data_IF_154253604240
#
_entry.id   IF_154253604240
#
_cell.length_a   1.000
_cell.length_b   1.000
_cell.length_c   1.000
_cell.angle_alpha   90.00
_cell.angle_beta   90.00
_cell.angle_gamma   90.00
#
_symmetry.space_group_name_H-M   'P 1'
#
loop_
_entity.id
_entity.type
_entity.pdbx_description
1 polymer ?
#
# COMPACT_ATOMS: atom_id res chain seq x y z
N UNK A 1 14.22 13.47 -9.73
CA UNK A 1 12.91 13.42 -10.79
C UNK A 1 12.37 11.89 -11.14
N UNK A 2 10.98 11.94 -10.71
CA UNK A 2 10.87 10.81 -11.05
C UNK A 2 10.77 9.81 -12.64
N UNK A 3 10.91 9.01 -12.74
CA UNK A 3 10.37 8.72 -14.23
C UNK A 3 9.26 7.46 -14.53
N UNK A 4 9.24 7.61 -15.26
CA UNK A 4 7.88 7.17 -15.84
C UNK A 4 7.73 4.92 -15.59
N UNK A 5 8.92 4.52 -15.46
CA UNK A 5 8.90 3.38 -15.06
C UNK A 5 8.94 3.42 -13.38
N UNK A 6 9.43 4.05 -12.96
CA UNK A 6 9.30 4.14 -10.76
C UNK A 6 7.92 4.56 -10.62
N UNK A 7 7.44 5.43 -11.40
CA UNK A 7 6.01 5.88 -11.17
C UNK A 7 5.15 4.92 -11.05
N UNK A 8 5.02 3.63 -11.33
CA UNK A 8 4.12 2.42 -11.37
C UNK A 8 4.15 2.22 -9.67
N UNK A 9 5.14 1.99 -8.95
CA UNK A 9 5.42 1.78 -7.64
C UNK A 9 4.88 2.72 -6.87
N UNK A 10 5.19 4.50 -6.75
CA UNK A 10 4.78 5.92 -6.48
C UNK A 10 2.84 5.84 -6.62
N UNK A 11 2.47 5.17 -7.66
CA UNK A 11 1.45 5.50 -8.25
C UNK A 11 0.15 4.38 -6.86
N UNK A 12 1.12 2.95 -6.30
CA UNK A 12 0.24 2.42 -4.98
C UNK A 12 0.50 3.45 -3.59
N UNK A 13 1.52 3.70 -3.92
CA UNK A 13 1.84 4.91 -2.40
C UNK A 13 1.13 6.02 -2.11
N UNK A 14 0.44 6.49 -3.63
CA UNK A 14 -0.11 8.03 -3.96
C UNK A 14 -1.89 7.43 -3.20
N UNK A 15 -2.19 5.93 -3.98
CA UNK A 15 -3.32 5.75 -3.70
C UNK A 15 -3.57 4.88 -2.40
N UNK A 16 -2.63 4.87 -1.52
CA UNK A 16 -3.07 3.98 -0.07
C UNK A 16 -3.02 5.45 0.67
N UNK A 17 -2.41 7.52 0.37
CA UNK A 17 -1.94 8.20 0.98
C UNK A 17 -0.77 7.90 2.16
N UNK A 18 0.72 6.69 1.30
CA UNK A 18 1.57 6.85 1.95
C UNK A 18 2.38 8.08 1.72
N UNK A 19 2.14 8.69 0.41
CA UNK A 19 3.59 9.51 0.30
C UNK A 19 2.71 11.03 0.84
N UNK A 20 4.35 11.20 1.01
CA UNK A 20 4.56 13.09 2.15
C UNK A 20 5.32 14.02 1.16
N UNK A 21 5.09 14.87 1.80
CA UNK A 21 6.24 15.99 1.49
C UNK A 21 6.53 16.32 -0.30
N UNK A 22 8.04 15.99 -0.57
CA UNK A 22 8.63 16.43 -1.58
C UNK A 22 8.60 15.31 -2.68
N UNK A 23 8.04 14.00 -2.31
CA UNK A 23 7.76 12.78 -3.02
C UNK A 23 6.15 12.67 -3.59
N UNK A 24 5.16 13.31 -2.76
CA UNK A 24 4.10 13.87 -3.21
C UNK A 24 4.02 14.82 -4.43
N UNK A 25 4.85 16.19 -3.79
CA UNK A 25 4.92 17.06 -4.99
C UNK A 25 5.59 16.53 -5.69
N UNK A 26 6.82 15.68 -6.69
CA UNK A 26 7.32 15.48 -7.64
C UNK A 26 6.15 14.46 -8.13
N UNK A 27 5.45 13.32 -7.26
CA UNK A 27 4.26 12.48 -8.16
C UNK A 27 3.45 13.52 -9.22
N UNK A 28 2.89 14.23 -8.52
CA UNK A 28 1.91 15.20 -8.48
C UNK A 28 2.22 15.95 -9.79
N UNK A 29 3.85 16.49 -9.82
CA UNK A 29 4.17 16.89 -11.05
C UNK A 29 4.64 16.35 -12.25
N UNK A 30 4.75 14.96 -12.06
CA UNK A 30 5.09 14.17 -12.99
C UNK A 30 3.25 13.79 -13.92
N UNK A 31 2.59 13.89 -12.68
CA UNK A 31 1.07 13.29 -12.95
C UNK A 31 0.63 14.61 -14.00
N UNK A 32 0.86 15.81 -13.71
CA UNK A 32 0.78 16.91 -14.41
C UNK A 32 0.94 17.06 -15.86
N UNK A 33 2.39 16.56 -16.24
CA UNK A 33 3.05 16.35 -17.18
C UNK A 33 2.79 15.43 -17.84
N UNK A 34 2.45 14.10 -17.31
CA UNK A 34 2.56 12.63 -17.87
C UNK A 34 1.38 12.21 -18.26
N UNK A 35 0.96 12.19 -19.47
CA UNK A 35 -0.72 11.21 -20.01
C UNK A 35 -0.85 10.18 -20.22
N UNK A 36 0.66 9.04 -20.34
CA UNK A 36 0.37 7.62 -20.39
C UNK A 36 0.24 7.27 -18.30
N UNK A 37 1.21 8.15 -17.59
CA UNK A 37 0.85 8.08 -16.23
C UNK A 37 -0.04 8.35 -15.52
N UNK A 38 -1.26 9.56 -15.98
CA UNK A 38 -2.01 10.17 -15.33
C UNK A 38 -3.39 8.43 -15.93
N UNK A 39 -2.83 8.08 -16.80
CA UNK A 39 -4.13 6.49 -17.30
C UNK A 39 -4.01 5.96 -16.77
N UNK A 40 -2.73 5.58 -16.66
CA UNK A 40 -2.62 4.32 -15.66
C UNK A 40 -2.83 4.69 -14.17
N UNK A 41 -3.23 5.69 -13.34
CA UNK A 41 -3.62 6.33 -12.34
C UNK A 41 -4.94 5.91 -12.24
N UNK A 42 -5.26 6.65 -13.46
CA UNK A 42 -6.93 5.96 -13.54
C UNK A 42 -7.44 5.25 -13.56
N UNK A 43 -7.04 4.10 -14.22
CA UNK A 43 -6.76 2.51 -14.71
C UNK A 43 -6.85 1.69 -13.50
N UNK A 44 -5.80 2.25 -12.05
CA UNK A 44 -5.43 1.97 -10.77
C UNK A 44 -6.70 2.27 -10.00
N UNK A 45 -6.80 3.95 -9.98
CA UNK A 45 -8.16 4.06 -9.07
C UNK A 45 -9.48 3.32 -9.49
N UNK A 46 -9.64 3.19 -10.67
CA UNK A 46 -10.90 1.99 -10.94
C UNK A 46 -11.05 0.84 -10.75
N UNK A 47 -9.73 0.02 -10.97
CA UNK A 47 -9.82 -1.25 -10.23
C UNK A 47 -9.87 -1.05 -8.62
N UNK A 48 -9.09 -0.18 -8.15
CA UNK A 48 -9.19 -0.13 -6.68
C UNK A 48 -11.02 -0.08 -5.84
N UNK A 49 -11.37 0.49 -6.55
CA UNK A 49 -12.79 1.30 -6.71
C UNK A 49 -13.55 -0.23 -6.75
N UNK A 50 -13.45 -1.11 -7.84
CA UNK A 50 -14.09 -2.53 -7.68
C UNK A 50 -13.80 -2.81 -7.30
N UNK A 51 -12.40 -3.63 -6.58
CA UNK A 51 -12.33 -4.39 -5.33
C UNK A 51 -12.91 -4.02 -4.49
N UNK A 52 -13.16 -2.54 -3.74
CA UNK A 52 -13.93 -2.19 -2.33
C UNK A 52 -15.16 -2.52 -3.09
N UNK A 53 -15.65 -2.38 -3.98
CA UNK A 53 -16.81 -2.90 -4.77
C UNK A 53 -17.34 -4.12 -3.96
N UNK A 54 -16.58 -5.00 -4.53
CA UNK A 54 -16.79 -6.45 -4.17
C UNK A 54 -16.35 -7.08 -3.17
N UNK A 55 -16.00 -6.61 -1.85
CA UNK A 55 -15.40 -6.36 -1.05
C UNK A 55 -17.00 -6.79 0.21
N UNK A 56 -17.16 -7.87 0.78
CA UNK A 56 -18.24 -7.88 1.75
C UNK A 56 -17.60 -7.56 3.09
N UNK A 57 -18.16 -5.99 3.60
CA UNK A 57 -17.47 -5.53 4.90
C UNK A 57 -17.44 -7.18 6.08
N UNK A 58 -16.89 -7.28 6.79
CA UNK A 58 -17.17 -7.82 8.40
C UNK A 58 -17.70 -6.83 8.90
N UNK A 59 -19.18 -7.55 9.55
CA UNK A 59 -19.52 -6.95 10.28
C UNK A 59 -18.94 -6.70 11.86
N UNK A 60 -18.81 -5.46 12.30
CA UNK A 60 -18.23 -5.48 13.90
C UNK A 60 -18.92 -6.15 15.39
N UNK A 61 -18.61 -6.66 16.23
CA UNK A 61 -19.22 -7.17 16.78
C UNK A 61 -20.01 -6.28 17.81
N UNK A 62 -21.26 -6.57 18.66
CA UNK A 62 -22.13 -5.44 18.80
C UNK A 62 -20.97 -4.95 19.96
N UNK A 63 -20.44 -5.52 20.86
CA UNK A 63 -19.88 -5.01 21.89
C UNK A 63 -18.47 -3.68 21.33
N UNK A 64 -17.82 -3.83 20.64
CA UNK A 64 -16.98 -3.31 19.86
C UNK A 64 -17.69 -2.11 19.13
N UNK A 65 -19.07 -2.11 18.53
CA UNK A 65 -19.84 -0.66 17.96
C UNK A 65 -20.21 -0.21 18.49
N UNK A 66 -20.90 -0.82 20.30
CA UNK A 66 -21.54 -0.07 21.36
C UNK A 66 -20.12 1.03 21.65
N UNK A 67 -18.75 0.16 21.67
CA UNK A 67 -18.22 1.32 22.41
C UNK A 67 -17.46 2.38 22.02
N UNK A 68 -17.30 2.03 20.23
CA UNK A 68 -17.06 2.91 18.92
C UNK A 68 -17.85 4.28 19.06
N UNK A 69 -19.58 3.57 19.52
CA UNK A 69 -20.16 4.75 19.50
C UNK A 69 -20.85 5.40 20.56
N UNK A 70 -20.19 4.96 21.58
CA UNK A 70 -20.19 5.90 23.09
C UNK A 70 -18.95 6.88 22.67
N UNK A 71 -17.99 6.32 22.75
CA UNK A 71 -16.32 7.43 22.54
C UNK A 71 -16.94 8.61 21.94
N UNK A 72 -17.38 8.14 20.24
CA UNK A 72 -17.65 9.15 19.23
C UNK A 72 -18.50 10.18 19.76
N UNK A 73 -19.91 9.38 20.17
CA UNK A 73 -20.68 10.89 20.64
C UNK A 73 -20.32 11.08 21.78
N UNK A 74 -19.69 10.77 22.98
CA UNK A 74 -18.68 11.79 24.12
C UNK A 74 -17.97 13.20 23.35
N UNK A 75 -17.24 12.79 22.32
CA UNK A 75 -16.33 13.58 21.55
C UNK A 75 -17.23 15.17 21.04
N UNK A 76 -18.87 14.79 20.37
CA UNK A 76 -19.63 15.61 20.04
C UNK A 76 -20.41 16.31 20.51
N UNK A 77 -20.41 16.34 21.90
CA UNK A 77 -21.13 17.25 22.86
C UNK A 77 -20.25 18.00 24.07
N UNK A 78 -19.50 17.42 24.17
CA UNK A 78 -18.33 18.22 24.45
C UNK A 78 -17.54 19.64 23.95
N UNK A 79 -17.73 20.86 24.45
CA UNK A 79 -17.04 22.12 24.29
C UNK A 79 -15.58 21.65 24.41
N UNK A 80 -14.56 22.39 24.06
CA UNK A 80 -12.78 22.30 24.13
C UNK A 80 -12.95 22.64 25.50
N UNK A 81 -12.68 21.44 26.07
CA UNK A 81 -12.06 21.41 27.55
C UNK A 81 -10.74 22.10 27.85
N UNK A 82 -10.82 23.24 28.24
CA UNK A 82 -9.64 24.11 28.84
C UNK A 82 -9.15 23.10 29.81
N UNK A 83 -7.89 22.51 29.95
CA UNK A 83 -7.06 21.76 30.47
C UNK A 83 -7.87 20.99 31.87
N UNK A 84 -8.43 19.86 31.82
CA UNK A 84 -8.65 18.97 32.60
C UNK A 84 -8.06 17.60 32.79
N UNK A 85 -7.09 17.39 33.65
CA UNK A 85 -6.70 15.95 33.55
C UNK A 85 -6.70 15.05 33.23
N UNK A 86 -5.89 14.75 32.16
CA UNK A 86 -5.93 12.96 31.92
C UNK A 86 -5.54 12.18 33.06
N UNK A 87 -6.54 11.12 32.95
CA UNK A 87 -5.74 10.32 35.02
C UNK A 87 -4.60 9.79 34.02
N UNK A 88 -3.40 10.19 34.89
CA UNK A 88 -2.14 9.55 35.03
C UNK A 88 -2.40 8.00 34.89
N UNK A 89 -2.53 7.37 34.23
CA UNK A 89 -2.40 5.68 34.38
C UNK A 89 -1.01 5.73 34.72
N UNK A 90 -1.06 4.91 36.04
CA UNK A 90 0.39 4.03 36.82
C UNK A 90 0.88 3.74 35.73
N UNK A 91 1.79 3.68 35.48
CA UNK A 91 3.40 2.40 34.96
C UNK A 91 3.04 1.41 36.17
N UNK A 92 2.17 0.49 35.77
CA UNK A 92 1.94 -0.68 36.56
C UNK A 92 4.09 -1.35 36.67
N UNK A 93 4.57 -1.00 37.56
CA UNK A 93 6.03 -1.41 38.06
C UNK A 93 5.55 -2.79 38.53
N UNK A 94 5.27 -3.85 37.59
CA UNK A 94 5.83 -4.97 37.05
C UNK A 94 7.44 -5.38 36.51
N UNK A 95 8.12 -5.54 37.85
CA UNK A 95 9.20 -6.49 37.62
C UNK A 95 10.14 -6.68 36.65
N UNK A 96 10.90 -5.79 36.64
CA UNK A 96 12.63 -5.94 36.14
C UNK A 96 12.55 -7.58 36.36
N UNK A 97 12.66 -8.08 34.87
CA UNK A 97 13.31 -9.55 34.45
C UNK A 97 14.16 -9.52 33.61
N UNK A 98 15.15 -9.45 34.06
CA UNK A 98 16.42 -9.99 33.45
C UNK A 98 16.42 -9.90 31.75
N UNK A 99 17.45 -9.22 31.14
CA UNK A 99 18.45 -9.72 29.99
C UNK A 99 18.56 -10.74 29.62
N UNK A 100 18.02 -11.34 28.59
CA UNK A 100 18.80 -12.31 28.03
C UNK A 100 19.76 -12.30 27.32
N UNK A 101 20.79 -12.41 26.93
CA UNK A 101 21.66 -12.38 26.03
C UNK A 101 21.06 -13.90 25.04
N UNK A 102 20.27 -13.02 23.70
CA UNK A 102 20.01 -13.95 22.76
C UNK A 102 21.67 -14.01 21.60
N UNK A 103 22.13 -15.45 22.06
CA UNK A 103 23.44 -15.49 21.51
C UNK A 103 23.24 -15.51 20.02
N UNK A 104 24.46 -15.09 19.54
CA UNK A 104 24.29 -15.24 17.37
C UNK A 104 24.82 -16.60 17.29
N UNK A 105 23.31 -16.92 16.91
CA UNK A 105 23.75 -18.01 15.94
C UNK A 105 23.90 -18.15 14.27
N UNK A 106 24.95 -17.97 13.91
CA UNK A 106 25.22 -16.98 12.56
C UNK A 106 24.73 -18.47 11.45
N UNK A 107 23.28 -18.26 11.23
CA UNK A 107 22.90 -19.30 9.82
C UNK A 107 23.07 -18.43 8.60
N UNK A 108 24.35 -18.93 8.38
CA UNK A 108 24.59 -18.21 6.79
C UNK A 108 23.24 -19.08 6.08
N UNK A 109 22.34 -17.92 5.56
CA UNK A 109 21.30 -18.08 4.60
C UNK A 109 22.24 -17.84 3.34
N UNK A 110 22.50 -18.64 2.56
CA UNK A 110 22.97 -19.19 1.04
C UNK A 110 21.47 -18.85 0.31
N UNK A 111 21.22 -17.17 -0.25
CA UNK A 111 20.53 -17.46 -0.82
C UNK A 111 20.42 -17.68 -2.26
N UNK A 112 20.47 -18.95 -2.49
CA UNK A 112 20.09 -19.35 -3.77
C UNK A 112 19.48 -18.36 -5.10
N UNK A 113 20.54 -17.66 -6.24
CA UNK A 113 20.15 -16.94 -7.39
C UNK A 113 19.24 -17.96 -7.81
N UNK A 114 17.90 -18.14 -7.95
CA UNK A 114 17.66 -18.84 -9.03
C UNK A 114 16.99 -17.81 -10.22
N UNK A 115 17.71 -17.77 -11.06
CA UNK A 115 18.09 -17.15 -12.52
C UNK A 115 16.52 -18.16 -13.29
N UNK A 116 15.61 -17.37 -12.98
CA UNK A 116 14.15 -17.51 -14.17
C UNK A 116 14.71 -16.48 -15.32
N UNK A 117 15.55 -17.22 -16.28
CA UNK A 117 15.48 -16.84 -17.64
C UNK A 117 15.00 -18.08 -18.42
N UNK A 118 13.66 -17.76 -19.18
CA UNK A 118 12.49 -18.67 -20.24
C UNK A 118 11.46 -17.96 -20.18
N UNK A 119 10.92 -17.27 -20.46
CA UNK A 119 9.73 -16.85 -20.98
C UNK A 119 9.36 -15.75 -22.24
N UNK A 120 10.37 -14.99 -22.41
CA UNK A 120 10.89 -14.17 -23.71
C UNK A 120 10.57 -14.52 -25.65
N UNK A 121 11.10 -16.32 -25.21
CA UNK A 121 11.47 -16.44 -26.50
C UNK A 121 10.40 -17.09 -26.92
N UNK A 122 9.08 -17.50 -26.39
CA UNK A 122 7.85 -18.05 -27.03
C UNK A 122 6.71 -16.79 -28.07
N UNK A 123 6.78 -15.76 -27.75
CA UNK A 123 6.49 -14.91 -28.41
C UNK A 123 6.50 -14.04 -29.62
N UNK A 124 7.79 -14.24 -29.85
CA UNK A 124 8.46 -14.15 -31.22
C UNK A 124 8.25 -15.24 -32.21
N UNK A 125 8.13 -15.84 -32.11
CA UNK A 125 7.84 -17.23 -33.39
C UNK A 125 6.11 -16.86 -33.46
N UNK A 126 5.43 -16.79 -32.55
CA UNK A 126 3.66 -16.20 -33.46
C UNK A 126 3.56 -15.37 -34.30
N UNK A 127 3.85 -13.89 -34.22
CA UNK A 127 4.52 -13.06 -35.29
C UNK A 127 5.07 -13.24 -35.79
N UNK A 128 5.82 -13.93 -36.28
CA UNK A 128 6.26 -13.64 -37.59
C UNK A 128 4.98 -15.13 -38.48
N UNK A 129 4.36 -15.81 -38.16
CA UNK A 129 3.72 -16.43 -38.89
C UNK A 129 2.31 -16.02 -39.15
N UNK A 130 1.97 -14.93 -38.82
CA UNK A 130 0.84 -14.06 -39.63
C UNK A 130 1.10 -13.12 -40.46
N UNK A 131 2.35 -12.65 -41.24
CA UNK A 131 2.52 -11.78 -41.67
C UNK A 131 3.11 -12.23 -43.37
N UNK A 132 2.99 -13.93 -43.54
CA UNK A 132 3.50 -14.08 -45.02
C UNK A 132 1.90 -14.60 -45.38
N UNK A 133 1.07 -14.53 -44.86
CA UNK A 133 -0.67 -15.00 -45.40
C UNK A 133 -1.53 -13.89 -45.78
N UNK A 134 -0.95 -12.67 -45.85
CA UNK A 134 -1.57 -11.27 -46.49
C UNK A 134 -1.43 -10.32 -47.72
N UNK A 135 -0.50 -11.36 -48.43
CA UNK A 135 -0.48 -10.73 -49.97
C UNK A 135 -0.46 -11.63 -51.02
N UNK A 136 -2.23 -12.34 -50.71
CA UNK A 136 -2.49 -12.95 -52.39
C UNK A 136 -4.10 -12.77 -52.74
N UNK A 137 -4.28 -10.92 -53.31
CA UNK A 137 -5.32 -10.86 -53.86
C UNK A 137 -5.53 -9.50 -54.30
#
# INVERSE_FOLDING_TARGET
MIDCGDLGITIHLLLDNELVGGELEQARVHLGACKSCRVRLQEEEALSKQLRHAFVPLVAPKPLRDRILSLTQASTVGGVPTGGDLPREHPSQHASHRHRPIGLSSGRIALATATLTMVVGGLLVVTKACRDSSTDL
#
